data_IF_883029764239
#
_entry.id   IF_883029764239
#
_cell.length_a   1.000
_cell.length_b   1.000
_cell.length_c   1.000
_cell.angle_alpha   90.00
_cell.angle_beta   90.00
_cell.angle_gamma   90.00
#
_symmetry.space_group_name_H-M   'P 1'
#
loop_
_entity.id
_entity.type
_entity.pdbx_description
1 polymer ?
#
# COMPACT_ATOMS: atom_id res chain seq x y z
N UNK A 1 -0.83 16.18 -26.28
CA UNK A 1 -0.08 15.58 -24.90
C UNK A 1 0.62 16.75 -24.74
N UNK A 2 0.52 18.27 -24.43
CA UNK A 2 1.23 18.78 -23.78
C UNK A 2 2.46 18.38 -22.58
N UNK A 3 3.32 18.98 -22.79
CA UNK A 3 4.37 18.58 -21.53
C UNK A 3 4.01 18.82 -20.19
N UNK A 4 3.04 19.38 -20.35
CA UNK A 4 2.46 20.12 -18.91
C UNK A 4 1.64 19.06 -18.48
N UNK A 5 0.51 18.35 -19.22
CA UNK A 5 0.15 17.24 -19.01
C UNK A 5 0.31 16.21 -18.00
N UNK A 6 1.36 15.96 -19.20
CA UNK A 6 2.60 14.37 -18.86
C UNK A 6 3.15 14.56 -16.94
N UNK A 7 3.62 16.04 -16.79
CA UNK A 7 4.06 16.47 -15.49
C UNK A 7 2.98 16.15 -14.73
N UNK A 8 1.56 16.44 -14.97
CA UNK A 8 0.73 16.36 -14.40
C UNK A 8 0.02 15.11 -13.65
N UNK A 9 0.26 14.28 -14.85
CA UNK A 9 -0.39 12.87 -14.52
C UNK A 9 0.80 11.96 -14.02
N UNK A 10 1.82 12.61 -14.13
CA UNK A 10 2.85 11.94 -13.49
C UNK A 10 3.10 11.99 -11.88
N UNK A 11 2.76 13.51 -11.60
CA UNK A 11 2.57 13.77 -10.30
C UNK A 11 1.36 12.88 -9.46
N UNK A 12 -0.01 13.33 -10.08
CA UNK A 12 -0.88 12.36 -9.56
C UNK A 12 -0.98 10.90 -9.53
N UNK A 13 -0.27 10.57 -10.27
CA UNK A 13 0.29 8.67 -9.89
C UNK A 13 1.13 8.41 -8.81
N UNK A 14 1.88 9.50 -8.78
CA UNK A 14 2.75 9.19 -7.50
C UNK A 14 1.60 9.57 -6.20
N UNK A 15 1.07 10.20 -6.29
CA UNK A 15 0.36 10.80 -5.40
C UNK A 15 -0.67 9.58 -5.12
N UNK A 16 -0.93 8.64 -6.40
CA UNK A 16 -1.96 7.86 -6.35
C UNK A 16 -1.13 6.28 -5.22
N UNK A 17 -0.01 6.33 -5.87
CA UNK A 17 0.80 5.28 -5.45
C UNK A 17 1.28 5.65 -3.33
N UNK A 18 1.18 6.81 -3.37
CA UNK A 18 1.62 7.28 -1.94
C UNK A 18 0.25 6.94 -1.40
N UNK A 19 -0.59 7.42 -1.19
CA UNK A 19 -2.12 7.11 -0.94
C UNK A 19 -2.30 5.55 -0.82
N UNK A 20 -2.49 4.66 -2.05
CA UNK A 20 -2.67 3.28 -2.00
C UNK A 20 -1.96 2.60 -0.88
N UNK A 21 -0.10 3.08 -0.52
CA UNK A 21 0.76 2.58 0.25
C UNK A 21 0.26 2.75 1.68
N UNK A 22 -0.22 3.68 2.17
CA UNK A 22 -0.54 4.85 2.77
C UNK A 22 -1.13 3.71 4.24
N UNK A 23 -1.93 3.07 3.81
CA UNK A 23 -2.90 2.13 4.83
C UNK A 23 -2.04 0.50 4.93
N UNK A 24 -1.65 0.19 4.02
CA UNK A 24 -0.90 -0.74 4.00
C UNK A 24 0.58 -0.60 4.82
N UNK A 25 1.49 0.47 4.75
CA UNK A 25 2.28 1.14 5.68
C UNK A 25 1.91 0.86 7.18
N UNK A 26 0.72 2.00 7.33
CA UNK A 26 0.46 2.00 8.74
C UNK A 26 0.05 1.09 9.36
N UNK A 27 -0.59 -0.41 8.80
CA UNK A 27 -0.37 -1.44 9.54
C UNK A 27 0.34 -2.46 9.65
N UNK A 28 1.26 -2.55 8.56
CA UNK A 28 2.83 -3.31 9.18
C UNK A 28 3.30 -2.53 10.06
N UNK A 29 3.92 -1.36 10.07
CA UNK A 29 4.21 -0.59 11.16
C UNK A 29 3.66 -0.57 12.51
N UNK A 30 2.08 -0.60 12.63
CA UNK A 30 1.58 -0.79 13.90
C UNK A 30 1.68 -2.42 14.23
N UNK A 31 1.48 -3.49 13.40
CA UNK A 31 1.44 -4.90 13.85
C UNK A 31 2.99 -5.15 14.10
N UNK A 32 3.75 -4.82 13.34
CA UNK A 32 5.49 -4.94 13.35
C UNK A 32 5.74 -4.05 15.03
N UNK A 33 5.13 -2.66 15.46
CA UNK A 33 5.27 -2.27 16.83
C UNK A 33 5.02 -3.29 17.47
N UNK A 34 3.47 -3.36 17.27
CA UNK A 34 3.36 -4.56 18.74
C UNK A 34 3.72 -5.94 18.64
N UNK A 35 4.12 -6.62 17.70
CA UNK A 35 4.37 -7.74 17.86
C UNK A 35 6.02 -7.62 18.13
N UNK A 36 6.64 -6.86 17.90
CA UNK A 36 8.39 -6.60 18.76
C UNK A 36 8.05 -5.75 20.44
N UNK A 37 6.88 -5.33 21.22
CA UNK A 37 6.69 -5.00 22.17
C UNK A 37 6.96 -5.98 22.67
N UNK A 38 5.47 -7.35 22.23
CA UNK A 38 5.35 -7.92 22.94
C UNK A 38 6.88 -9.48 23.06
N UNK A 39 7.41 -9.36 21.70
CA UNK A 39 8.39 -10.08 21.67
C UNK A 39 9.79 -9.51 23.24
N UNK A 40 9.68 -8.46 23.47
CA UNK A 40 10.18 -7.71 24.64
C UNK A 40 10.20 -8.00 25.59
N UNK A 41 8.91 -7.90 26.06
CA UNK A 41 7.96 -8.29 27.73
C UNK A 41 8.32 -9.84 27.47
N UNK A 42 8.08 -10.29 26.79
CA UNK A 42 7.97 -12.03 26.95
C UNK A 42 9.27 -12.76 27.01
N UNK A 43 10.36 -11.97 26.82
CA UNK A 43 11.59 -12.52 26.32
C UNK A 43 11.97 -13.85 25.63
N UNK A 44 11.14 -14.00 24.69
CA UNK A 44 10.57 -14.70 24.02
C UNK A 44 11.06 -14.38 22.16
N UNK A 45 12.60 -14.59 22.09
CA UNK A 45 13.01 -14.18 20.93
C UNK A 45 13.25 -15.67 19.62
N UNK A 46 12.59 -16.02 20.02
CA UNK A 46 11.77 -17.27 18.65
C UNK A 46 11.60 -16.34 17.44
N UNK A 47 12.39 -16.25 16.40
CA UNK A 47 12.57 -15.43 15.05
C UNK A 47 10.89 -15.86 14.33
N UNK A 48 11.13 -17.34 14.28
CA UNK A 48 9.55 -17.95 13.15
C UNK A 48 8.57 -17.57 13.95
N UNK A 49 8.13 -17.23 14.72
CA UNK A 49 6.95 -16.95 15.41
C UNK A 49 6.27 -15.22 14.85
N UNK A 50 7.64 -14.88 15.44
CA UNK A 50 6.97 -13.44 14.99
C UNK A 50 7.12 -13.16 14.06
N UNK A 51 7.52 -14.05 13.00
CA UNK A 51 7.60 -13.76 11.22
C UNK A 51 6.47 -14.28 10.48
N UNK A 52 5.50 -15.31 11.62
CA UNK A 52 4.74 -15.91 10.72
C UNK A 52 3.32 -15.15 11.60
N UNK A 53 3.27 -14.69 12.67
CA UNK A 53 2.22 -13.34 13.37
C UNK A 53 2.20 -11.93 12.39
N UNK A 54 3.63 -11.45 11.87
CA UNK A 54 4.07 -10.35 10.97
C UNK A 54 3.11 -10.45 9.82
N UNK A 55 3.23 -11.56 9.10
CA UNK A 55 2.83 -12.21 7.70
C UNK A 55 1.33 -12.32 7.92
N UNK A 56 0.46 -13.19 9.00
CA UNK A 56 -0.44 -12.85 8.38
C UNK A 56 -1.40 -11.86 8.95
N UNK A 57 -0.67 -10.88 9.45
CA UNK A 57 -1.23 -9.26 9.66
C UNK A 57 -1.09 -8.51 8.51
N UNK A 58 -0.10 -8.74 7.81
CA UNK A 58 0.33 -7.76 6.74
C UNK A 58 -0.73 -8.65 5.46
N UNK A 59 -0.82 -9.79 5.50
CA UNK A 59 -1.74 -10.81 4.52
C UNK A 59 -3.32 -10.46 4.74
N UNK A 60 -3.56 -9.91 5.71
CA UNK A 60 -5.07 -9.97 5.96
C UNK A 60 -5.25 -8.16 5.64
N UNK A 61 -4.21 -7.51 6.31
CA UNK A 61 -4.43 -5.78 5.66
C UNK A 61 -4.61 -5.75 4.21
N UNK A 62 -3.15 -6.38 3.19
CA UNK A 62 -3.84 -6.55 1.91
C UNK A 62 -4.93 -7.12 1.31
N UNK A 63 -5.11 -8.25 1.95
CA UNK A 63 -6.59 -8.44 1.38
C UNK A 63 -8.06 -7.42 2.01
N UNK A 64 -7.83 -7.25 3.00
CA UNK A 64 -8.63 -5.70 3.14
C UNK A 64 -8.35 -4.31 2.44
N UNK A 65 -7.36 -4.00 1.96
CA UNK A 65 -7.10 -2.87 1.31
C UNK A 65 -7.19 -3.16 0.07
N UNK A 66 -6.84 -4.34 -0.31
CA UNK A 66 -7.04 -5.02 -2.23
C UNK A 66 -7.75 -4.42 -3.18
N UNK A 67 -9.39 -4.70 -2.65
CA UNK A 67 -10.27 -4.25 -3.54
C UNK A 67 -10.28 -2.57 -3.95
N UNK A 68 -10.33 -1.98 -2.85
CA UNK A 68 -10.18 -0.31 -2.99
C UNK A 68 -8.67 0.45 -3.27
N UNK A 69 -7.56 -0.59 -3.28
CA UNK A 69 -6.62 -0.60 -3.73
C UNK A 69 -6.61 -0.41 -5.68
N UNK A 70 -7.41 -1.58 -5.72
CA UNK A 70 -7.50 -2.23 -7.18
C UNK A 70 -8.57 -0.79 -7.50
N UNK A 71 -9.73 -0.50 -7.22
CA UNK A 71 -10.14 0.38 -7.70
C UNK A 71 -9.65 1.46 -8.04
N UNK A 72 -8.99 2.18 -7.06
CA UNK A 72 -8.08 3.49 -7.56
C UNK A 72 -7.33 3.32 -8.80
N UNK A 73 -6.52 2.16 -8.60
CA UNK A 73 -5.83 1.88 -9.86
C UNK A 73 -6.22 2.13 -11.25
N UNK A 74 -7.60 1.40 -11.62
CA UNK A 74 -8.21 1.18 -11.95
C UNK A 74 -8.85 2.80 -12.77
N UNK A 75 -9.21 3.67 -11.76
CA UNK A 75 -9.39 5.09 -11.87
C UNK A 75 -8.40 5.59 -12.36
N UNK A 76 -7.41 5.18 -12.28
CA UNK A 76 -6.09 6.07 -13.11
C UNK A 76 -5.55 5.52 -13.98
N UNK A 77 -5.77 4.22 -14.16
CA UNK A 77 -6.13 4.12 -16.14
C UNK A 77 -6.75 3.86 -16.49
N UNK A 78 -8.11 4.06 -16.53
CA UNK A 78 -9.30 4.60 -16.93
C UNK A 78 -8.62 6.35 -17.41
N UNK A 79 -8.60 7.44 -16.96
CA UNK A 79 -7.47 8.42 -16.49
C UNK A 79 -6.29 8.79 -17.76
N UNK A 80 -5.82 7.48 -17.56
CA UNK A 80 -4.57 7.37 -18.82
C UNK A 80 -5.03 7.06 -19.83
N UNK A 81 -5.84 6.11 -20.15
CA UNK A 81 -6.72 5.78 -21.51
C UNK A 81 -7.47 7.45 -22.07
N UNK A 82 -8.31 7.76 -21.23
CA UNK A 82 -8.98 8.85 -21.60
C UNK A 82 -8.11 10.34 -22.23
N UNK A 83 -7.05 10.21 -21.38
CA UNK A 83 -5.73 11.23 -22.13
C UNK A 83 -5.22 10.64 -23.50
N UNK A 84 -4.73 9.40 -23.53
CA UNK A 84 -3.85 8.83 -24.42
C UNK A 84 -4.56 8.63 -25.92
N UNK A 85 -6.25 8.62 -25.78
CA UNK A 85 -6.86 8.03 -27.17
C UNK A 85 -7.02 9.32 -27.07
N UNK A 86 -6.80 9.80 -28.72
CA UNK A 86 -7.31 11.31 -29.14
C UNK A 86 -8.74 10.98 -29.88
N UNK A 87 -9.48 11.94 -29.14
CA UNK A 87 -10.95 12.43 -29.37
C UNK A 87 -10.90 13.85 -29.68
#
# INVERSE_FOLDING_TARGET
MEIDDLIRLTSQGMMLCLYISLPVVLVAAASGLAISFLQAITSLQEQSISYGVKLVAVTVTVAIAGPWAAAEILHFAQQLMSAAVPS
#
